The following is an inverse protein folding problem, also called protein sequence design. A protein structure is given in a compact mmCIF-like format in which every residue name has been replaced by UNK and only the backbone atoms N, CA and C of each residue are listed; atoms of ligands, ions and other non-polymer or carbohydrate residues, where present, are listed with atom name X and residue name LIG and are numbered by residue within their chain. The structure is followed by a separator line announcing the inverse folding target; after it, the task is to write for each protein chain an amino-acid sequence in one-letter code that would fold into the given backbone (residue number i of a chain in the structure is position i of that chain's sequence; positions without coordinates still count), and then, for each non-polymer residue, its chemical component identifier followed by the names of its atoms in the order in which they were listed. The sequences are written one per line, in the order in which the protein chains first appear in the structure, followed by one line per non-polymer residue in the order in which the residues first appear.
data_IF_573667229844
#
_entry.id   IF_573667229844
#
_cell.length_a   1.000
_cell.length_b   1.000
_cell.length_c   1.000
_cell.angle_alpha   90.00
_cell.angle_beta   90.00
_cell.angle_gamma   90.00
#
_symmetry.space_group_name_H-M   'P 1'
#
loop_
_entity.id
_entity.type
_entity.pdbx_description
1 polymer ?
#
# COMPACT_ATOMS: atom_id res chain seq x y z
N UNK A 1 -24.89 11.75 -17.93
CA UNK A 1 -24.16 12.17 -19.01
C UNK A 1 -23.04 10.83 -18.73
N UNK A 2 -22.56 10.44 -19.39
CA UNK A 2 -21.87 9.69 -19.82
C UNK A 2 -20.21 10.65 -19.42
N UNK A 3 -19.16 10.14 -18.53
CA UNK A 3 -17.97 10.70 -18.46
C UNK A 3 -16.82 9.77 -18.24
N UNK A 4 -15.49 10.47 -18.89
CA UNK A 4 -14.80 10.09 -19.79
C UNK A 4 -13.64 10.18 -18.77
N UNK A 5 -12.35 9.24 -18.62
CA UNK A 5 -11.20 9.50 -18.25
C UNK A 5 -10.50 9.21 -19.32
N UNK A 6 -9.32 9.44 -19.12
CA UNK A 6 -8.07 9.67 -20.03
C UNK A 6 -6.86 9.52 -19.89
N UNK A 7 -6.35 8.52 -20.65
CA UNK A 7 -4.84 8.20 -20.10
C UNK A 7 -3.67 9.04 -20.39
N UNK A 8 -2.60 8.42 -20.31
CA UNK A 8 -1.30 9.42 -20.63
C UNK A 8 -0.87 8.98 -22.57
N UNK A 9 -1.09 7.54 -22.64
CA UNK A 9 -1.60 7.21 -23.71
C UNK A 9 -2.59 8.10 -24.90
N UNK A 10 -3.77 8.40 -24.24
CA UNK A 10 -4.89 9.12 -24.93
C UNK A 10 -6.17 7.90 -24.91
N UNK A 11 -6.13 6.67 -24.18
CA UNK A 11 -6.94 6.16 -24.61
C UNK A 11 -8.22 6.33 -23.54
N UNK A 12 -9.35 6.67 -23.83
CA UNK A 12 -10.80 7.21 -22.99
C UNK A 12 -11.24 5.75 -22.24
N UNK A 13 -11.43 6.32 -21.38
CA UNK A 13 -12.39 4.64 -20.31
C UNK A 13 -13.44 5.35 -19.86
N UNK A 14 -14.61 4.95 -20.14
CA UNK A 14 -15.86 5.15 -19.24
C UNK A 14 -15.52 5.07 -18.19
N UNK A 15 -16.01 5.92 -17.22
CA UNK A 15 -16.24 6.28 -15.75
C UNK A 15 -17.14 6.03 -15.14
N UNK A 16 -17.87 5.61 -14.09
CA UNK A 16 -19.04 5.69 -13.23
C UNK A 16 -19.07 6.11 -11.54
N UNK A 17 -19.69 6.77 -11.61
CA UNK A 17 -19.84 6.49 -9.65
C UNK A 17 -20.17 5.53 -9.01
N UNK A 18 -19.06 4.95 -8.17
CA UNK A 18 -19.24 4.42 -6.38
C UNK A 18 -20.02 4.62 -5.78
N UNK A 19 -20.95 3.52 -5.41
CA UNK A 19 -21.77 4.19 -4.33
C UNK A 19 -20.83 4.23 -2.79
N UNK A 20 -21.62 5.21 -1.85
CA UNK A 20 -20.69 5.71 -1.25
C UNK A 20 -21.27 4.62 0.16
N UNK A 21 -22.26 3.79 -0.20
CA UNK A 21 -22.09 3.08 1.16
C UNK A 21 -21.64 1.96 0.91
N UNK A 22 -21.59 1.54 -0.29
CA UNK A 22 -20.56 0.17 -0.84
C UNK A 22 -18.87 0.37 -0.78
N UNK A 23 -18.49 2.22 -1.09
CA UNK A 23 -17.28 2.29 -0.15
C UNK A 23 -17.11 2.13 1.04
N UNK A 24 -17.88 2.49 1.94
CA UNK A 24 -17.70 2.22 3.26
C UNK A 24 -17.85 1.15 3.46
N UNK A 25 -18.77 0.35 3.00
CA UNK A 25 -18.85 -1.21 3.65
C UNK A 25 -17.73 -1.97 2.65
N UNK A 26 -16.77 -2.07 1.66
CA UNK A 26 -15.64 -2.27 1.19
C UNK A 26 -14.37 -2.10 2.53
N UNK A 27 -14.51 -0.75 2.55
CA UNK A 27 -13.15 -0.25 3.97
C UNK A 27 -13.75 -0.66 5.15
N UNK A 28 -14.78 -0.93 5.70
CA UNK A 28 -14.97 -1.82 7.07
C UNK A 28 -14.62 -3.33 7.13
N UNK A 29 -15.04 -3.53 6.34
CA UNK A 29 -14.68 -5.33 5.93
C UNK A 29 -13.56 -5.51 5.47
N UNK A 30 -12.66 -4.81 4.62
CA UNK A 30 -10.86 -4.79 4.69
C UNK A 30 -10.40 -4.18 5.67
N UNK A 31 -10.94 -3.93 7.11
CA UNK A 31 -10.16 -3.27 8.51
C UNK A 31 -10.29 -4.55 8.94
N UNK A 32 -11.42 -5.02 9.02
CA UNK A 32 -12.04 -6.76 10.07
C UNK A 32 -10.96 -7.65 9.23
N UNK A 33 -10.70 -8.06 8.18
CA UNK A 33 -10.06 -9.14 7.45
C UNK A 33 -8.38 -9.21 8.11
N UNK A 34 -8.00 -8.14 9.13
CA UNK A 34 -6.69 -7.88 9.42
C UNK A 34 -6.52 -7.72 10.93
N UNK A 35 -5.87 -8.90 11.48
CA UNK A 35 -6.07 -8.25 12.99
C UNK A 35 -5.18 -7.50 13.35
N UNK A 36 -5.34 -6.74 14.18
CA UNK A 36 -4.84 -5.81 14.69
C UNK A 36 -4.39 -5.96 16.25
N UNK A 37 -3.38 -6.32 16.93
CA UNK A 37 -3.44 -6.81 18.16
C UNK A 37 -3.35 -5.39 19.24
N UNK A 38 -4.24 -5.37 20.30
CA UNK A 38 -4.23 -4.36 20.89
C UNK A 38 -3.20 -3.82 21.15
N UNK A 39 -3.25 -2.37 21.70
CA UNK A 39 -2.18 -1.70 22.19
C UNK A 39 -0.87 -1.88 23.10
N UNK A 40 -0.01 -2.09 23.21
CA UNK A 40 0.38 -2.55 24.36
C UNK A 40 0.66 -1.24 25.62
N UNK A 41 0.10 -1.96 26.85
CA UNK A 41 -0.09 -0.81 27.72
C UNK A 41 1.12 -1.17 28.97
N UNK A 42 1.29 0.13 29.59
CA UNK A 42 2.25 -0.08 30.62
C UNK A 42 1.32 0.42 32.16
N UNK A 43 2.12 0.07 33.06
CA UNK A 43 1.44 0.38 34.65
C UNK A 43 1.87 1.71 34.72
N UNK A 44 1.64 2.70 35.58
CA UNK A 44 2.04 3.43 36.31
C UNK A 44 1.36 3.46 37.72
N UNK A 45 2.26 3.64 38.73
CA UNK A 45 1.84 3.79 40.20
C UNK A 45 1.39 5.23 40.59
N UNK A 46 0.68 5.61 41.37
CA UNK A 46 0.47 6.93 41.69
C UNK A 46 0.81 6.87 43.17
N UNK A 47 0.49 8.20 43.71
CA UNK A 47 0.95 8.64 45.21
C UNK A 47 0.19 7.40 46.33
N UNK A 48 -0.96 6.94 45.74
CA UNK A 48 -1.78 5.92 46.75
C UNK A 48 -1.46 4.94 46.62
N UNK A 49 -0.26 3.77 45.71
CA UNK A 49 0.12 3.12 45.75
C UNK A 49 -0.70 1.98 44.44
N UNK A 50 -1.74 2.94 44.11
CA UNK A 50 -2.58 2.47 42.96
C UNK A 50 -2.02 2.01 41.29
N UNK A 51 -2.23 1.35 40.57
CA UNK A 51 -1.34 1.12 39.70
C UNK A 51 -2.41 1.10 38.42
N UNK A 52 -2.25 1.83 37.81
CA UNK A 52 -3.53 2.46 36.55
C UNK A 52 -2.70 1.59 35.14
N UNK A 53 -3.25 1.54 34.42
CA UNK A 53 -2.61 0.63 32.67
C UNK A 53 -3.02 1.71 32.13
N UNK A 54 -1.81 2.56 31.35
CA UNK A 54 -2.08 3.48 30.33
C UNK A 54 -0.95 2.87 28.76
N UNK A 55 -1.98 2.90 27.67
CA UNK A 55 -1.56 2.64 26.26
C UNK A 55 -0.43 3.10 26.27
N UNK A 56 0.71 2.48 25.30
CA UNK A 56 1.94 3.52 24.57
C UNK A 56 1.09 4.27 23.44
N UNK A 57 2.32 5.23 23.17
CA UNK A 57 2.17 5.97 22.39
C UNK A 57 3.84 6.10 21.49
N UNK A 58 3.61 6.80 20.88
CA UNK A 58 5.31 6.80 19.47
C UNK A 58 6.41 7.89 20.94
N UNK A 59 6.11 8.66 21.92
CA UNK A 59 6.66 9.32 23.00
C UNK A 59 7.10 8.09 24.13
N UNK A 60 6.29 7.33 24.61
CA UNK A 60 6.54 6.44 25.56
C UNK A 60 7.01 5.17 25.60
N UNK A 61 7.36 5.37 24.44
CA UNK A 61 7.78 3.10 23.70
C UNK A 61 9.46 3.55 23.70
N UNK A 62 9.69 4.96 23.40
CA UNK A 62 10.92 5.32 23.21
C UNK A 62 11.99 5.66 25.12
N UNK A 63 10.83 5.44 25.70
CA UNK A 63 11.44 6.18 27.28
C UNK A 63 12.48 4.48 27.72
N UNK A 64 13.79 5.28 28.34
CA UNK A 64 14.84 3.85 28.41
C UNK A 64 13.93 3.03 29.58
N UNK A 65 13.24 3.36 30.53
CA UNK A 65 12.19 1.84 31.16
C UNK A 65 11.79 1.30 30.61
N UNK A 66 11.01 1.48 29.23
CA UNK A 66 10.48 0.66 28.43
C UNK A 66 11.13 -0.60 28.33
N UNK A 67 9.94 -1.79 28.60
CA UNK A 67 11.12 -3.11 27.83
C UNK A 67 11.01 -3.27 26.82
N UNK A 68 11.80 -4.55 26.36
CA UNK A 68 12.37 -4.44 24.95
C UNK A 68 10.64 -5.46 24.55
N UNK A 69 10.25 -6.11 25.66
CA UNK A 69 9.12 -6.76 25.22
C UNK A 69 8.04 -6.10 24.62
N UNK A 70 7.66 -4.93 25.83
CA UNK A 70 6.58 -3.80 25.10
C UNK A 70 6.96 -3.06 23.94
N UNK A 71 8.64 -2.96 23.55
CA UNK A 71 8.93 -1.92 22.49
C UNK A 71 8.81 -3.32 21.08
N UNK A 72 8.73 -4.79 21.23
CA UNK A 72 8.34 -5.93 20.69
C UNK A 72 7.00 -5.63 20.51
N UNK A 73 6.03 -5.83 21.38
CA UNK A 73 4.75 -5.34 20.98
C UNK A 73 4.09 -4.59 20.11
N UNK A 74 4.78 -3.16 20.50
CA UNK A 74 4.35 -1.96 19.79
C UNK A 74 4.78 -1.62 18.13
N UNK A 75 5.98 -2.51 18.20
CA UNK A 75 6.28 -2.76 16.79
C UNK A 75 4.84 -4.15 16.15
N UNK A 76 5.16 -4.59 16.49
CA UNK A 76 3.91 -5.86 15.92
C UNK A 76 2.77 -4.95 15.71
N UNK A 77 2.51 -4.49 16.99
CA UNK A 77 1.32 -3.28 16.39
C UNK A 77 1.21 -2.49 15.42
N UNK A 78 2.54 -2.23 15.42
CA UNK A 78 2.60 -1.01 14.56
C UNK A 78 2.43 -1.25 12.77
N UNK A 79 2.89 -2.23 12.78
CA UNK A 79 3.70 -3.29 11.36
C UNK A 79 1.73 -4.30 11.07
N UNK A 80 1.25 -4.24 11.95
CA UNK A 80 -0.46 -4.71 11.71
C UNK A 80 -1.05 -3.55 11.20
N UNK A 81 -1.08 -2.66 11.74
CA UNK A 81 -1.80 -1.48 11.25
C UNK A 81 -1.21 -1.20 9.71
N UNK A 82 0.15 -0.88 9.73
CA UNK A 82 0.09 -0.54 7.93
C UNK A 82 -0.10 -1.75 6.97
N UNK A 83 -0.01 -3.13 7.58
CA UNK A 83 -0.77 -3.77 6.78
C UNK A 83 -2.03 -3.56 6.43
N UNK A 84 -2.78 -3.41 7.64
CA UNK A 84 -4.06 -3.29 7.22
C UNK A 84 -4.78 -2.17 6.73
N UNK A 85 -3.40 -1.12 7.08
CA UNK A 85 -3.86 0.09 5.99
C UNK A 85 -3.39 -0.47 4.09
N UNK A 86 -2.61 -1.15 4.02
CA UNK A 86 -2.15 -1.73 2.82
C UNK A 86 -3.18 -2.50 2.25
N UNK A 87 -3.73 -2.94 2.94
CA UNK A 87 -4.61 -4.37 2.67
C UNK A 87 -6.30 -3.74 2.11
N UNK A 88 -6.67 -2.46 3.39
CA UNK A 88 -8.26 -1.77 2.71
C UNK A 88 -7.59 -0.84 1.99
N UNK A 89 -6.48 -0.20 1.68
CA UNK A 89 -6.21 0.77 0.42
C UNK A 89 -6.06 -0.10 -0.98
N UNK A 90 -6.10 -1.59 -0.75
CA UNK A 90 -6.08 -2.21 -2.09
C UNK A 90 -7.24 -3.02 -2.46
N UNK A 91 -7.84 -3.05 -1.40
CA UNK A 91 -9.60 -3.65 -2.00
C UNK A 91 -10.34 -2.51 -2.22
N UNK A 92 -10.10 -1.13 -1.66
CA UNK A 92 -10.45 0.32 -2.25
C UNK A 92 -10.67 0.38 -3.46
N UNK A 93 -9.14 0.38 -3.75
CA UNK A 93 -8.51 0.10 -5.08
C UNK A 93 -8.99 -0.62 -6.55
N UNK A 94 -9.13 -1.21 -5.88
CA UNK A 94 -9.79 -3.03 -6.93
C UNK A 94 -11.02 -2.58 -7.12
N UNK A 95 -12.37 -2.23 -5.52
CA UNK A 95 -13.70 -1.34 -5.99
C UNK A 95 -13.74 -0.59 -6.94
N UNK A 96 -12.94 0.02 -7.23
CA UNK A 96 -13.13 1.89 -8.33
C UNK A 96 -13.08 1.41 -9.35
N UNK A 97 -11.45 -0.11 -9.44
CA UNK A 97 -11.12 -0.28 -11.04
C UNK A 97 -12.92 -1.46 -11.63
N UNK A 98 -12.91 -2.05 -10.82
CA UNK A 98 -13.94 -3.04 -10.88
C UNK A 98 -15.48 -2.51 -11.26
N UNK A 99 -16.10 -1.92 -10.11
CA UNK A 99 -16.81 -0.90 -10.46
C UNK A 99 -17.34 0.13 -10.92
N UNK A 100 -16.15 1.23 -10.44
CA UNK A 100 -16.01 2.60 -11.71
C UNK A 100 -15.74 3.10 -12.90
N UNK A 101 -15.22 1.88 -13.53
CA UNK A 101 -14.77 1.52 -14.70
C UNK A 101 -15.86 1.10 -15.80
N UNK A 102 -16.34 1.07 -16.92
CA UNK A 102 -17.18 0.24 -18.42
C UNK A 102 -16.19 -0.17 -19.19
N UNK A 103 -16.13 -1.34 -19.27
CA UNK A 103 -15.42 -1.91 -20.05
C UNK A 103 -15.98 -3.00 -20.84
N UNK A 104 -15.93 -3.35 -22.24
CA UNK A 104 -16.25 -4.10 -23.26
C UNK A 104 -15.98 -6.21 -22.51
N UNK A 105 -16.71 -7.09 -21.89
CA UNK A 105 -16.32 -7.73 -21.37
C UNK A 105 -15.41 -8.41 -22.73
N UNK A 106 -16.25 -8.82 -24.06
CA UNK A 106 -15.71 -8.99 -25.20
C UNK A 106 -13.89 -9.02 -25.11
N UNK A 107 -13.83 -7.79 -25.40
CA UNK A 107 -12.16 -7.44 -25.28
C UNK A 107 -11.75 -8.03 -24.32
N UNK A 108 -11.79 -8.48 -23.08
CA UNK A 108 -11.09 -9.09 -21.80
C UNK A 108 -11.43 -10.37 -22.45
N UNK A 109 -12.34 -10.97 -22.96
CA UNK A 109 -12.79 -12.53 -22.89
C UNK A 109 -11.97 -13.19 -23.87
N UNK A 110 -12.21 -12.73 -25.34
CA UNK A 110 -12.09 -12.90 -26.51
C UNK A 110 -11.51 -11.99 -27.28
N UNK A 111 -10.60 -11.27 -27.06
CA UNK A 111 -9.68 -10.64 -27.63
C UNK A 111 -8.31 -11.13 -27.36
N UNK A 112 -7.43 -10.42 -28.44
CA UNK A 112 -6.36 -10.37 -29.01
C UNK A 112 -5.76 -10.88 -27.74
N UNK A 113 -5.22 -9.46 -26.67
CA UNK A 113 -5.25 -9.53 -25.55
C UNK A 113 -4.95 -11.02 -24.48
N UNK A 114 -6.35 -11.74 -24.53
CA UNK A 114 -5.95 -12.54 -23.85
C UNK A 114 -5.03 -14.14 -24.37
N UNK A 115 -5.35 -13.69 -25.64
CA UNK A 115 -4.18 -14.66 -26.65
C UNK A 115 -2.65 -14.53 -26.26
N UNK A 116 -2.46 -12.99 -26.43
CA UNK A 116 -0.98 -12.70 -26.49
C UNK A 116 -0.12 -12.76 -24.81
N UNK A 117 -1.30 -12.48 -23.82
CA UNK A 117 -0.94 -13.10 -22.39
C UNK A 117 -0.44 -14.41 -22.31
N UNK A 118 -1.20 -15.13 -22.67
CA UNK A 118 -1.26 -16.78 -22.92
C UNK A 118 -0.04 -17.28 -23.59
N UNK A 119 0.00 -16.21 -24.76
CA UNK A 119 1.93 -16.59 -25.50
C UNK A 119 2.86 -16.40 -25.34
N UNK A 120 2.79 -15.47 -24.56
CA UNK A 120 4.35 -15.04 -23.55
C UNK A 120 4.32 -15.97 -22.11
N UNK A 121 3.41 -16.74 -22.10
CA UNK A 121 3.26 -17.84 -20.93
C UNK A 121 2.80 -16.64 -19.27
N UNK A 122 2.07 -15.74 -19.26
CA UNK A 122 1.90 -15.08 -18.72
C UNK A 122 0.62 -15.82 -18.34
N UNK A 123 0.43 -16.03 -16.19
CA UNK A 123 -0.40 -16.40 -15.95
C UNK A 123 -1.75 -15.36 -15.09
N UNK A 124 -2.98 -15.69 -16.15
CA UNK A 124 -4.24 -14.92 -15.96
C UNK A 124 -4.96 -14.92 -14.59
N UNK A 125 -5.30 -14.53 -14.00
CA UNK A 125 -6.53 -14.56 -13.01
C UNK A 125 -7.54 -15.52 -13.39
N UNK A 126 -8.34 -16.10 -12.68
CA UNK A 126 -9.10 -17.41 -13.04
C UNK A 126 -10.65 -16.19 -12.69
N UNK A 127 -10.52 -15.36 -11.68
CA UNK A 127 -11.46 -14.38 -11.08
C UNK A 127 -11.89 -13.42 -12.30
N UNK A 128 -13.32 -13.09 -12.58
CA UNK A 128 -13.51 -12.34 -13.78
C UNK A 128 -12.97 -10.47 -13.29
N UNK A 129 -13.16 -10.61 -12.22
CA UNK A 129 -12.81 -9.06 -11.79
C UNK A 129 -11.26 -8.49 -11.56
N UNK A 130 -10.30 -9.68 -10.86
CA UNK A 130 -9.21 -9.90 -11.04
C UNK A 130 -8.45 -9.72 -12.34
N UNK A 131 -9.29 -10.77 -13.64
CA UNK A 131 -9.00 -10.04 -14.95
C UNK A 131 -9.15 -9.31 -15.39
N UNK A 132 -10.41 -8.66 -15.23
CA UNK A 132 -10.53 -7.20 -15.41
C UNK A 132 -9.56 -5.90 -14.88
N UNK A 133 -9.51 -6.36 -13.45
CA UNK A 133 -7.95 -5.48 -12.74
C UNK A 133 -6.36 -5.75 -13.52
N UNK A 134 -6.32 -6.81 -13.64
CA UNK A 134 -5.19 -7.33 -14.34
C UNK A 134 -5.23 -6.67 -15.93
N UNK A 135 -6.18 -6.49 -16.55
CA UNK A 135 -6.63 -5.92 -17.92
C UNK A 135 -6.16 -4.55 -17.92
N UNK A 136 -6.83 -3.94 -17.00
CA UNK A 136 -7.08 -2.60 -16.68
C UNK A 136 -5.41 -1.88 -16.48
N UNK A 137 -4.87 -2.92 -15.55
CA UNK A 137 -3.60 -2.23 -15.01
C UNK A 137 -2.61 -2.48 -16.06
N UNK A 138 -2.37 -3.72 -17.01
CA UNK A 138 -1.69 -4.41 -18.39
C UNK A 138 -1.79 -3.64 -19.42
N UNK A 139 -2.71 -2.80 -19.92
CA UNK A 139 -3.35 -2.71 -21.33
C UNK A 139 -3.44 -1.19 -21.08
N UNK A 140 -4.37 -0.60 -20.27
CA UNK A 140 -5.03 0.59 -20.34
C UNK A 140 -4.13 1.52 -19.45
N UNK A 141 -3.73 1.40 -17.79
CA UNK A 141 -3.58 1.91 -17.49
C UNK A 141 -1.86 1.94 -16.89
N UNK A 142 -1.03 2.59 -18.27
CA UNK A 142 0.25 1.82 -18.49
C UNK A 142 1.14 2.81 -17.34
N UNK A 143 0.92 3.81 -16.69
CA UNK A 143 1.59 4.47 -15.74
C UNK A 143 0.85 4.68 -14.33
N UNK A 144 1.44 4.96 -13.16
CA UNK A 144 1.09 5.14 -11.94
C UNK A 144 0.26 5.71 -12.06
N UNK A 145 0.68 7.54 -12.51
CA UNK A 145 0.16 8.29 -12.53
C UNK A 145 -1.11 7.74 -13.09
N UNK A 146 -1.47 7.11 -14.40
CA UNK A 146 -3.15 6.52 -14.83
C UNK A 146 -3.50 6.25 -13.98
N UNK A 147 -3.54 5.24 -12.91
CA UNK A 147 -4.28 4.28 -12.02
C UNK A 147 -4.51 5.69 -11.03
N UNK A 148 -4.03 6.59 -10.61
CA UNK A 148 -4.02 7.57 -9.52
C UNK A 148 -4.96 8.87 -10.34
N UNK A 149 -4.67 8.99 -11.65
CA UNK A 149 -5.67 9.59 -12.43
C UNK A 149 -7.19 9.04 -12.19
N UNK A 150 -7.23 7.85 -12.78
CA UNK A 150 -8.48 7.35 -13.27
C UNK A 150 -9.19 6.80 -11.21
N UNK A 151 -8.31 6.79 -10.35
CA UNK A 151 -9.36 6.46 -9.07
C UNK A 151 -9.61 7.91 -8.89
N UNK A 152 -8.58 9.44 -8.56
CA UNK A 152 -9.26 10.64 -8.14
C UNK A 152 -10.63 10.84 -9.23
N UNK A 153 -10.38 10.77 -10.17
CA UNK A 153 -11.95 10.99 -11.45
C UNK A 153 -12.59 9.87 -10.95
N UNK A 154 -12.85 8.93 -10.41
CA UNK A 154 -14.19 8.13 -10.43
C UNK A 154 -14.17 8.59 -8.57
N UNK A 155 -13.52 8.67 -7.70
CA UNK A 155 -14.32 9.18 -6.29
C UNK A 155 -14.37 10.16 -6.85
N UNK A 156 -13.77 11.68 -7.42
CA UNK A 156 -14.42 12.87 -7.51
C UNK A 156 -16.09 12.74 -7.80
N UNK A 157 -16.37 11.59 -9.20
CA UNK A 157 -17.76 11.81 -9.35
C UNK A 157 -18.65 10.99 -8.58
N UNK A 158 -17.47 10.26 -7.54
CA UNK A 158 -18.58 9.70 -6.15
C UNK A 158 -19.03 10.56 -5.22
N UNK A 159 -18.36 11.65 -5.03
CA UNK A 159 -18.91 12.57 -4.51
C UNK A 159 -17.87 12.94 -3.02
N UNK A 160 -16.35 12.16 -3.18
CA UNK A 160 -15.49 11.90 -2.26
C UNK A 160 -14.92 13.62 -1.90
N UNK A 161 -14.73 14.05 -0.73
CA UNK A 161 -14.08 15.09 -0.93
C UNK A 161 -12.68 15.12 -1.32
N UNK A 162 -12.35 16.57 -2.08
CA UNK A 162 -10.76 16.63 -2.78
C UNK A 162 -9.63 17.05 -2.14
N UNK A 163 -9.95 17.19 -0.59
CA UNK A 163 -9.04 17.04 0.74
C UNK A 163 -8.72 15.55 0.92
N UNK A 164 -9.40 15.21 0.70
CA UNK A 164 -9.51 13.29 1.47
C UNK A 164 -8.79 12.65 0.14
N UNK A 165 -8.90 13.22 -0.60
CA UNK A 165 -8.14 12.89 -2.21
C UNK A 165 -6.86 12.87 -2.15
N UNK A 166 -6.49 13.96 -1.73
CA UNK A 166 -4.78 14.37 -1.59
C UNK A 166 -4.00 13.26 -1.09
N UNK A 167 -4.84 13.93 0.57
CA UNK A 167 -4.15 13.05 1.55
C UNK A 167 -3.81 11.32 0.84
N UNK A 168 -4.60 10.70 0.47
CA UNK A 168 -4.66 9.26 0.14
C UNK A 168 -3.71 9.03 -1.12
N UNK A 169 -3.73 10.27 -1.94
CA UNK A 169 -2.81 9.81 -3.21
C UNK A 169 -1.05 10.00 -2.41
N UNK A 170 -0.98 11.03 -1.43
CA UNK A 170 0.03 10.80 -0.84
C UNK A 170 0.59 9.42 0.45
N UNK A 171 -0.31 8.98 0.49
CA UNK A 171 -0.43 8.02 1.08
C UNK A 171 0.38 6.41 0.40
N UNK A 172 -0.43 6.04 -1.06
CA UNK A 172 -0.02 5.27 -1.83
C UNK A 172 0.81 5.51 -2.49
N UNK A 173 1.82 6.78 -2.72
CA UNK A 173 3.33 6.85 -3.29
C UNK A 173 3.87 6.80 -2.27
N UNK A 174 3.56 6.66 -0.83
CA UNK A 174 4.35 6.53 -0.21
C UNK A 174 4.67 4.84 0.31
N UNK A 175 4.31 4.13 -0.04
CA UNK A 175 4.31 2.75 -0.12
C UNK A 175 4.92 2.40 -0.92
N UNK A 176 4.72 2.40 -2.22
CA UNK A 176 5.86 1.92 -3.67
C UNK A 176 7.20 2.27 -3.33
N UNK A 177 7.42 3.30 -3.02
CA UNK A 177 9.13 3.54 -2.45
C UNK A 177 9.63 2.77 -1.28
N UNK A 178 9.02 2.53 -0.20
CA UNK A 178 9.49 1.71 0.37
C UNK A 178 9.52 0.36 0.38
N UNK A 179 9.41 0.08 -1.00
CA UNK A 179 9.58 -1.71 -1.51
C UNK A 179 10.55 -1.89 -2.42
N UNK A 180 10.87 -0.42 -2.69
CA UNK A 180 12.39 -0.30 -4.00
C UNK A 180 13.15 -0.23 -2.76
N UNK A 181 13.40 0.17 -2.10
CA UNK A 181 14.44 0.22 -0.91
C UNK A 181 14.31 -0.59 0.04
N UNK A 182 13.31 -1.52 0.33
CA UNK A 182 13.81 -3.19 0.84
C UNK A 182 14.37 -4.17 0.08
N UNK A 183 14.75 -3.81 -1.48
CA UNK A 183 15.22 -5.13 -2.46
C UNK A 183 16.46 -4.43 -3.01
N UNK A 184 17.49 -3.45 -1.88
CA UNK A 184 18.68 -3.19 -2.43
C UNK A 184 19.67 -3.22 -1.35
N UNK A 185 19.04 -3.70 0.02
CA UNK A 185 20.06 -3.60 1.32
C UNK A 185 19.95 -5.20 1.68
N UNK A 186 20.78 -6.25 0.53
CA UNK A 186 21.49 -7.25 0.95
C UNK A 186 23.22 -7.12 0.28
N UNK A 187 23.94 -6.96 0.55
CA UNK A 187 25.22 -7.66 -0.10
C UNK A 187 26.56 -6.47 0.07
N UNK A 188 27.29 -6.45 1.51
CA UNK A 188 28.37 -5.99 2.15
C UNK A 188 28.98 -6.73 2.92
N UNK A 189 29.59 -7.29 3.02
CA UNK A 189 30.18 -8.33 4.03
C UNK A 189 31.81 -7.60 4.36
N UNK A 190 31.71 -6.77 5.16
CA UNK A 190 32.67 -6.11 5.69
C UNK A 190 34.03 -7.53 5.95
N UNK A 191 34.82 -7.46 4.71
CA UNK A 191 36.06 -8.25 4.91
C UNK A 191 37.52 -7.85 5.93
N UNK A 192 37.56 -8.80 6.92
CA UNK A 192 38.67 -7.95 7.64
C UNK A 192 39.86 -8.39 7.54
N UNK A 193 40.52 -6.73 7.56
CA UNK A 193 41.89 -6.06 7.64
C UNK A 193 42.57 -6.93 7.89
N UNK A 194 43.84 -7.88 6.73
CA UNK A 194 45.29 -8.29 7.05
C UNK A 194 45.87 -7.09 7.21
N UNK A 195 46.57 -7.03 8.84
CA UNK A 195 47.71 -6.34 8.81
C UNK A 195 49.12 -7.01 7.72
N UNK A 196 49.60 -5.82 7.49
CA UNK A 196 50.92 -6.10 6.35
C UNK A 196 51.76 -4.54 6.65
N UNK A 197 53.16 -4.52 6.68
CA UNK A 197 53.97 -4.01 6.56
C UNK A 197 54.21 -3.29 5.67
N UNK A 198 54.66 -1.93 5.41
CA UNK A 198 55.50 -1.47 4.58
C UNK A 198 56.32 -0.71 5.36
N UNK A 199 57.53 -0.36 5.60
CA UNK A 199 58.34 0.80 6.38
C UNK A 199 58.94 1.65 4.85
N UNK A 200 59.05 3.15 5.18
CA UNK A 200 59.93 3.82 4.60
C UNK A 200 58.97 5.10 4.31
N UNK A 201 60.13 6.81 4.90
CA UNK A 201 61.53 6.70 5.20
C UNK A 201 61.42 8.05 5.33
N UNK A 202 62.79 8.69 6.80
CA UNK A 202 62.22 9.83 7.05
C UNK A 202 63.03 10.88 5.95
N UNK A 203 63.36 12.26 5.58
CA UNK A 203 64.25 12.82 5.23
C UNK A 203 64.55 13.93 6.46
N UNK A 204 66.20 13.75 6.43
CA UNK A 204 66.55 15.00 6.88
C UNK A 204 67.21 15.69 5.75
#
# INVERSE_FOLDING_TARGET
MTKFFTTAAGVQIEIVPVPPLLIEAVRLQAMEEVEVPLIPTYEVELADGTKLPYEHDKDSITDPNTTDAERRAWAEYQAALADQQKHSSTKMMDLFMVRGTIIDEEVINSGQWKVMQKYFKVKLPEDPFDLKIHYLRTELLTTTDDIYGLMSAIMELSGIDKNILKAAKNSFRGNLRTEQDATTGVGGEEQPKQEGEMAHQLPL
#
